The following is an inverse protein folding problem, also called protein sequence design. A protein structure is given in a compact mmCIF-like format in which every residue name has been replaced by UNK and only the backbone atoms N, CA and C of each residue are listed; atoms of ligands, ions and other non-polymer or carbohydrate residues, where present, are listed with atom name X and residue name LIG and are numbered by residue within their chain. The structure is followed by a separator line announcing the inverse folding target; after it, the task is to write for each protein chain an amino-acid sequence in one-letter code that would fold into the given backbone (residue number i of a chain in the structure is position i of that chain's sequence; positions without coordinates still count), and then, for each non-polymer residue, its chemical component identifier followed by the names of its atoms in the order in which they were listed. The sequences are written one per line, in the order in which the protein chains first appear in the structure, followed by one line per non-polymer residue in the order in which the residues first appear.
data_IF_911991353665
#
_entry.id   IF_911991353665
#
_cell.length_a   1.000
_cell.length_b   1.000
_cell.length_c   1.000
_cell.angle_alpha   90.00
_cell.angle_beta   90.00
_cell.angle_gamma   90.00
#
_symmetry.space_group_name_H-M   'P 1'
#
loop_
_entity.id
_entity.type
_entity.pdbx_description
1 polymer ?
#
# COMPACT_ATOMS: atom_id res chain seq x y z
N UNK A 1 -1.36 28.91 12.31
CA UNK A 1 -1.42 27.38 12.36
C UNK A 1 -0.14 26.75 12.74
N UNK A 2 0.70 26.82 12.67
CA UNK A 2 2.31 26.35 12.89
C UNK A 2 2.68 26.72 14.61
N UNK A 3 2.73 27.90 14.82
CA UNK A 3 2.43 28.22 16.18
C UNK A 3 1.76 27.46 17.22
N UNK A 4 0.66 27.22 17.27
CA UNK A 4 -0.02 26.26 17.95
C UNK A 4 0.20 24.50 18.10
N UNK A 5 0.76 24.18 17.09
CA UNK A 5 1.73 22.93 16.75
C UNK A 5 3.01 22.60 17.26
N UNK A 6 3.81 23.76 17.39
CA UNK A 6 4.44 23.61 18.26
C UNK A 6 4.56 23.85 19.75
N UNK A 7 3.55 25.07 20.10
CA UNK A 7 3.05 24.41 21.82
C UNK A 7 2.52 23.49 22.01
N UNK A 8 1.97 22.47 21.41
CA UNK A 8 1.67 21.57 21.68
C UNK A 8 2.68 19.96 21.61
N UNK A 9 3.33 20.22 20.88
CA UNK A 9 4.59 19.86 21.05
C UNK A 9 5.54 19.48 22.37
N UNK A 10 5.86 20.85 22.46
CA UNK A 10 6.52 21.27 23.40
C UNK A 10 6.06 20.85 24.93
N UNK A 11 4.51 20.65 25.23
CA UNK A 11 3.69 20.50 26.28
C UNK A 11 3.61 19.03 26.47
N UNK A 12 3.71 17.91 25.52
CA UNK A 12 3.97 16.72 25.30
C UNK A 12 4.76 16.18 25.68
N UNK A 13 6.15 16.95 25.36
CA UNK A 13 7.27 16.60 25.16
C UNK A 13 7.72 16.88 27.08
N UNK A 14 7.15 17.83 27.53
CA UNK A 14 7.68 18.37 29.12
C UNK A 14 7.13 16.91 29.71
N UNK A 15 5.44 16.38 29.19
CA UNK A 15 4.83 15.56 30.16
C UNK A 15 5.63 14.20 29.95
N UNK A 16 6.11 13.91 28.49
CA UNK A 16 7.24 12.75 28.68
C UNK A 16 8.21 12.51 29.44
N UNK A 17 8.89 13.64 29.34
CA UNK A 17 9.65 13.79 30.29
C UNK A 17 9.72 13.82 31.77
N UNK A 18 8.65 14.46 32.40
CA UNK A 18 8.71 13.63 33.65
C UNK A 18 7.65 12.08 34.43
N UNK A 19 7.57 11.34 32.97
CA UNK A 19 7.08 10.67 33.41
C UNK A 19 8.08 9.02 33.25
N UNK A 20 9.16 10.16 32.67
CA UNK A 20 10.63 8.88 32.67
C UNK A 20 10.79 8.79 33.86
N UNK A 21 11.20 10.25 34.36
CA UNK A 21 12.02 10.18 35.94
C UNK A 21 10.94 10.02 37.13
N UNK A 22 9.95 8.87 36.93
CA UNK A 22 8.95 8.80 37.86
C UNK A 22 9.09 7.35 38.06
N UNK A 23 9.91 6.53 37.36
CA UNK A 23 9.62 4.95 36.95
C UNK A 23 10.99 4.17 37.44
N UNK A 24 11.65 5.06 38.52
CA UNK A 24 13.17 4.27 38.99
C UNK A 24 12.60 4.56 40.36
N UNK A 25 11.66 3.80 41.37
CA UNK A 25 12.02 3.55 42.29
C UNK A 25 10.76 2.04 42.39
N UNK A 26 11.40 0.50 41.97
CA UNK A 26 10.64 -0.45 42.56
C UNK A 26 11.75 -1.66 41.82
N UNK A 27 12.99 -1.49 42.32
CA UNK A 27 13.74 -1.93 42.91
C UNK A 27 13.26 -3.59 43.94
N UNK A 28 12.58 -4.58 43.40
CA UNK A 28 12.67 -5.78 43.93
C UNK A 28 13.35 -7.06 43.69
N UNK A 29 14.47 -7.24 44.50
CA UNK A 29 15.24 -8.31 44.39
C UNK A 29 14.46 -9.25 45.14
N UNK A 30 14.09 -10.47 43.68
CA UNK A 30 13.71 -11.21 44.23
C UNK A 30 14.46 -12.65 43.65
N UNK A 31 15.02 -12.82 45.05
CA UNK A 31 16.10 -13.81 45.14
C UNK A 31 15.37 -15.25 46.43
N UNK A 32 13.88 -15.10 46.03
CA UNK A 32 13.18 -16.50 46.36
C UNK A 32 13.13 -17.40 45.30
N UNK A 33 14.40 -18.17 45.32
CA UNK A 33 13.46 -19.55 44.56
C UNK A 33 12.87 -20.65 45.18
N UNK A 34 12.06 -20.67 44.82
CA UNK A 34 10.55 -21.33 44.86
C UNK A 34 11.23 -22.84 45.71
N UNK A 35 11.60 -23.26 46.35
CA UNK A 35 12.53 -24.89 46.65
C UNK A 35 11.21 -25.48 46.83
N UNK A 36 10.85 -26.90 46.42
CA UNK A 36 9.52 -27.34 46.98
C UNK A 36 10.64 -28.16 48.07
N UNK A 37 9.71 -28.14 49.08
CA UNK A 37 9.60 -28.84 50.19
C UNK A 37 9.99 -30.01 50.45
N UNK A 38 10.74 -30.88 50.49
CA UNK A 38 10.90 -32.66 50.94
C UNK A 38 10.96 -32.53 52.40
N UNK A 39 9.75 -33.39 52.96
CA UNK A 39 9.87 -33.45 54.64
C UNK A 39 10.82 -34.70 55.04
N UNK A 40 11.87 -34.28 56.23
CA UNK A 40 12.38 -35.27 56.25
C UNK A 40 11.91 -36.62 56.67
N UNK A 41 10.79 -37.30 57.21
CA UNK A 41 10.04 -38.25 57.55
C UNK A 41 9.66 -38.88 56.75
N UNK A 42 10.12 -40.36 56.34
CA UNK A 42 9.87 -41.74 55.72
C UNK A 42 8.41 -41.72 55.46
N UNK A 43 7.50 -41.81 56.29
CA UNK A 43 6.34 -41.65 55.63
C UNK A 43 5.70 -40.68 55.42
N UNK A 44 5.61 -39.20 55.37
CA UNK A 44 5.53 -38.10 54.58
C UNK A 44 5.61 -38.48 53.23
N UNK A 45 7.52 -38.78 53.16
CA UNK A 45 8.37 -38.63 51.82
C UNK A 45 7.27 -39.49 51.02
N UNK A 46 6.72 -40.49 51.12
CA UNK A 46 5.67 -41.53 50.26
C UNK A 46 4.58 -40.49 49.25
N UNK A 47 3.90 -39.29 50.13
CA UNK A 47 3.42 -38.52 50.10
C UNK A 47 3.26 -37.45 49.62
N UNK A 48 4.51 -37.49 49.16
CA UNK A 48 4.64 -36.03 48.39
C UNK A 48 5.32 -36.16 47.21
N UNK A 49 3.99 -35.77 45.63
CA UNK A 49 4.17 -36.02 44.28
C UNK A 49 5.41 -34.84 43.72
N UNK A 50 6.71 -35.33 44.05
CA UNK A 50 7.23 -34.08 43.29
C UNK A 50 7.30 -34.04 41.81
N UNK A 51 6.82 -32.61 41.33
CA UNK A 51 6.63 -32.40 39.64
C UNK A 51 7.93 -32.91 39.17
N UNK A 52 7.39 -33.59 37.98
CA UNK A 52 8.79 -33.75 37.09
C UNK A 52 8.33 -32.32 35.92
N UNK A 53 9.88 -32.33 35.49
CA UNK A 53 9.90 -31.98 33.95
C UNK A 53 9.23 -32.16 33.08
N UNK A 54 8.67 -33.38 32.54
CA UNK A 54 7.41 -34.04 32.12
C UNK A 54 6.02 -33.52 32.24
N UNK A 55 6.10 -33.54 33.97
CA UNK A 55 4.65 -32.39 34.33
C UNK A 55 4.15 -31.43 33.64
N UNK A 56 4.93 -30.38 33.66
CA UNK A 56 5.27 -30.07 32.63
C UNK A 56 4.14 -29.77 31.78
N UNK A 57 2.82 -29.32 30.89
CA UNK A 57 2.21 -29.07 30.32
C UNK A 57 2.77 -28.35 29.01
N UNK A 58 1.48 -27.68 28.36
CA UNK A 58 1.62 -26.94 27.07
C UNK A 58 2.57 -25.41 27.70
N UNK A 59 3.50 -25.90 27.50
CA UNK A 59 4.19 -23.99 27.50
C UNK A 59 3.66 -23.24 26.29
N UNK A 60 3.64 -21.59 27.23
CA UNK A 60 3.12 -20.79 26.35
C UNK A 60 4.01 -20.60 24.68
N UNK A 61 5.10 -20.67 24.13
CA UNK A 61 6.44 -21.38 23.40
C UNK A 61 5.70 -22.23 22.46
N UNK A 62 4.39 -23.13 23.13
CA UNK A 62 4.05 -23.79 21.99
C UNK A 62 2.45 -23.70 21.08
N UNK A 63 1.90 -22.96 22.25
CA UNK A 63 0.45 -22.54 21.62
C UNK A 63 0.96 -21.28 21.12
N UNK A 64 1.83 -20.46 21.48
CA UNK A 64 2.10 -18.81 19.86
C UNK A 64 3.11 -19.13 19.05
N UNK A 65 3.50 -20.70 19.02
CA UNK A 65 4.45 -20.56 17.40
C UNK A 65 3.63 -20.34 16.46
N UNK A 66 2.11 -20.60 16.24
CA UNK A 66 1.28 -20.64 15.24
C UNK A 66 0.77 -19.30 14.81
N UNK A 67 0.31 -18.55 15.92
CA UNK A 67 -0.03 -17.05 15.71
C UNK A 67 1.31 -16.33 15.00
N UNK A 68 2.78 -17.03 14.83
CA UNK A 68 3.72 -15.66 14.02
C UNK A 68 3.57 -16.41 12.99
N UNK A 69 2.98 -17.80 12.51
CA UNK A 69 2.64 -17.82 11.27
C UNK A 69 1.26 -16.81 10.36
N UNK A 70 0.55 -17.29 11.01
CA UNK A 70 -1.28 -16.59 11.35
C UNK A 70 -0.53 -15.21 10.80
N UNK A 71 -0.34 -14.69 12.04
CA UNK A 71 -0.11 -12.84 11.64
C UNK A 71 0.64 -12.56 9.83
N UNK A 72 1.87 -13.71 10.12
CA UNK A 72 2.57 -13.52 8.42
C UNK A 72 1.67 -13.44 7.55
N UNK A 73 0.77 -14.59 7.16
CA UNK A 73 -0.20 -14.65 6.07
C UNK A 73 -1.09 -13.84 5.85
N UNK A 74 -1.60 -13.55 6.63
CA UNK A 74 -2.85 -12.35 7.54
C UNK A 74 -1.87 -10.96 6.77
N UNK A 75 -0.85 -10.34 6.89
CA UNK A 75 -0.07 -9.48 6.35
C UNK A 75 0.54 -9.75 5.14
N UNK A 76 0.91 -10.74 4.62
CA UNK A 76 0.94 -11.20 2.79
C UNK A 76 -0.49 -11.37 2.14
N UNK A 77 -1.64 -11.42 2.71
CA UNK A 77 -2.77 -11.39 2.20
C UNK A 77 -2.90 -9.66 2.21
N UNK A 78 -2.77 -9.25 3.00
CA UNK A 78 -3.46 -7.78 2.93
C UNK A 78 -2.47 -6.72 2.46
N UNK A 79 -1.09 -7.49 2.13
CA UNK A 79 -0.20 -6.51 0.61
C UNK A 79 -0.68 -6.81 -0.76
N UNK A 80 -0.82 -7.61 -0.85
CA UNK A 80 -1.74 -8.45 -2.04
C UNK A 80 -3.00 -7.76 -2.53
N UNK A 81 -3.50 -6.87 -1.34
CA UNK A 81 -4.96 -5.81 -1.29
C UNK A 81 -4.21 -4.98 -2.33
N UNK A 82 -4.72 -5.00 -3.36
CA UNK A 82 -4.08 -3.96 -4.54
C UNK A 82 -4.92 -2.24 -4.09
N UNK A 83 -3.32 -1.69 -3.73
CA UNK A 83 -3.58 -0.43 -3.82
C UNK A 83 -4.53 0.33 -4.87
N UNK A 84 -5.59 0.93 -4.66
CA UNK A 84 -6.96 1.21 -5.83
C UNK A 84 -6.75 2.39 -6.38
N UNK A 85 -6.04 1.89 -7.68
CA UNK A 85 -5.48 2.97 -8.86
C UNK A 85 -7.09 3.19 -9.56
N UNK A 86 -7.73 4.28 -8.80
CA UNK A 86 -8.92 5.18 -8.99
C UNK A 86 -8.91 5.60 -10.02
N UNK A 87 -8.71 4.97 -11.55
CA UNK A 87 -8.72 5.28 -12.67
C UNK A 87 -7.73 6.11 -13.74
N UNK A 88 -6.90 4.80 -14.21
CA UNK A 88 -5.75 5.46 -14.75
C UNK A 88 -6.57 5.62 -16.57
N UNK A 89 -7.78 5.22 -16.89
CA UNK A 89 -8.19 5.81 -17.80
C UNK A 89 -8.75 7.54 -17.95
N UNK A 90 -8.97 7.67 -16.84
CA UNK A 90 -9.72 8.59 -16.84
C UNK A 90 -8.37 9.71 -16.92
N UNK A 91 -6.73 9.52 -16.34
CA UNK A 91 -5.43 9.95 -15.93
C UNK A 91 -5.27 10.04 -17.55
N UNK A 92 -5.04 9.06 -18.60
CA UNK A 92 -5.44 9.25 -19.74
C UNK A 92 -5.73 9.82 -20.49
N UNK A 93 -7.26 9.42 -20.15
CA UNK A 93 -8.44 10.30 -21.51
C UNK A 93 -8.11 12.28 -21.57
N UNK A 94 -7.55 12.36 -20.29
CA UNK A 94 -7.29 13.86 -19.90
C UNK A 94 -5.86 14.35 -20.26
N UNK A 95 -4.91 13.26 -20.96
CA UNK A 95 -3.69 13.41 -21.76
C UNK A 95 -4.19 13.43 -23.29
N UNK A 96 -4.93 12.52 -23.75
CA UNK A 96 -5.51 12.43 -24.41
C UNK A 96 -6.15 13.78 -25.14
N UNK A 97 -6.87 14.08 -24.57
CA UNK A 97 -7.54 15.34 -24.71
C UNK A 97 -6.72 16.60 -24.98
N UNK A 98 -6.11 17.14 -24.27
CA UNK A 98 -4.47 17.80 -24.66
C UNK A 98 -3.93 17.74 -26.28
N UNK A 99 -3.51 16.83 -25.92
CA UNK A 99 -2.76 16.10 -27.15
C UNK A 99 -3.48 15.88 -28.30
N UNK A 100 -4.97 16.31 -28.61
CA UNK A 100 -5.53 15.34 -29.52
C UNK A 100 -5.59 17.53 -29.94
N UNK A 101 -6.63 18.00 -28.95
CA UNK A 101 -6.24 19.66 -29.21
C UNK A 101 -5.01 20.22 -30.08
N UNK A 102 -3.82 19.93 -29.73
CA UNK A 102 -2.75 20.33 -30.60
C UNK A 102 -2.36 19.94 -31.69
N UNK A 103 -3.00 18.53 -31.48
CA UNK A 103 -2.74 17.28 -33.23
C UNK A 103 -3.34 18.20 -33.97
N UNK A 104 -4.91 18.80 -33.79
CA UNK A 104 -5.62 19.15 -34.31
C UNK A 104 -5.44 20.23 -35.50
N UNK A 105 -4.74 21.48 -34.31
CA UNK A 105 -4.18 22.37 -34.87
C UNK A 105 -2.97 22.46 -35.67
N UNK A 106 -2.02 21.61 -35.42
CA UNK A 106 -1.12 21.10 -36.53
C UNK A 106 -1.64 20.86 -37.48
N UNK A 107 -2.62 19.76 -37.47
CA UNK A 107 -3.45 19.65 -38.73
C UNK A 107 -3.89 21.13 -39.64
N UNK A 108 -4.52 21.28 -38.94
CA UNK A 108 -4.69 22.63 -39.06
C UNK A 108 -3.94 23.49 -39.78
N UNK A 109 -3.22 23.57 -39.31
CA UNK A 109 -1.78 24.74 -40.06
C UNK A 109 -0.90 24.00 -40.98
N UNK A 110 -1.00 22.77 -41.25
CA UNK A 110 -0.64 21.89 -42.29
C UNK A 110 -1.20 21.85 -43.12
N UNK A 111 -2.82 22.20 -43.13
CA UNK A 111 -3.43 22.17 -44.10
C UNK A 111 -3.61 23.84 -44.91
N UNK A 112 -3.24 24.22 -44.03
CA UNK A 112 -3.40 26.08 -44.63
C UNK A 112 -1.89 26.23 -44.83
N UNK A 113 -1.01 25.64 -44.71
CA UNK A 113 0.30 26.07 -45.27
C UNK A 113 0.62 25.72 -46.84
N UNK A 114 0.21 23.97 -47.12
CA UNK A 114 -0.47 23.19 -47.97
C UNK A 114 -1.14 24.57 -49.34
N UNK A 115 -2.57 24.55 -48.32
CA UNK A 115 -3.34 25.56 -49.48
C UNK A 115 -2.65 26.88 -49.72
N UNK A 116 -2.03 27.93 -49.04
CA UNK A 116 -1.36 28.70 -49.45
C UNK A 116 -0.58 27.98 -50.65
N UNK A 117 0.46 27.16 -50.94
CA UNK A 117 1.28 26.76 -51.63
C UNK A 117 1.03 26.27 -53.36
N UNK A 118 -0.53 25.91 -52.87
CA UNK A 118 -1.33 25.30 -53.62
C UNK A 118 -2.44 26.34 -54.50
N UNK A 119 -1.90 27.14 -55.22
CA UNK A 119 -3.42 28.30 -55.70
C UNK A 119 -4.39 28.36 -55.71
N UNK A 120 -4.22 27.31 -56.91
CA UNK A 120 -5.06 26.99 -57.86
C UNK A 120 -6.11 26.03 -57.51
N UNK A 121 -6.14 25.13 -56.29
CA UNK A 121 -7.69 24.37 -55.81
C UNK A 121 -7.91 24.52 -54.69
N UNK A 122 -9.69 25.04 -54.59
CA UNK A 122 -10.07 25.03 -53.57
C UNK A 122 -10.02 24.02 -52.57
N UNK A 123 -10.27 24.36 -51.14
CA UNK A 123 -10.37 23.59 -50.07
C UNK A 123 -11.66 22.62 -50.38
N UNK A 124 -12.46 22.85 -51.49
CA UNK A 124 -13.79 22.19 -51.25
C UNK A 124 -13.70 21.01 -52.06
N UNK A 125 -13.00 21.45 -53.29
CA UNK A 125 -12.24 20.32 -54.33
C UNK A 125 -11.12 19.25 -53.75
N UNK A 126 -10.18 19.90 -52.88
CA UNK A 126 -9.60 18.74 -52.41
C UNK A 126 -10.11 17.72 -51.35
N UNK A 127 -11.38 18.21 -50.34
CA UNK A 127 -12.22 17.47 -49.86
C UNK A 127 -12.94 16.60 -50.49
N UNK A 128 -13.95 16.87 -51.51
CA UNK A 128 -14.31 16.24 -52.33
C UNK A 128 -13.80 14.77 -53.14
N UNK A 129 -12.59 15.38 -53.18
CA UNK A 129 -11.74 14.31 -54.21
C UNK A 129 -10.93 13.29 -52.98
N UNK A 130 -10.97 13.78 -52.17
CA UNK A 130 -10.73 13.09 -50.70
C UNK A 130 -11.50 12.29 -50.14
N UNK A 131 -12.67 12.43 -50.61
CA UNK A 131 -13.93 10.96 -49.99
C UNK A 131 -14.18 10.52 -50.78
N UNK A 132 -13.84 11.09 -52.03
CA UNK A 132 -14.26 9.88 -53.68
C UNK A 132 -12.81 9.18 -53.13
N UNK A 133 -11.97 9.39 -52.74
CA UNK A 133 -10.34 8.52 -52.48
C UNK A 133 -11.07 7.42 -51.58
N UNK A 134 -11.46 7.97 -51.04
CA UNK A 134 -11.49 7.30 -49.41
C UNK A 134 -12.78 6.16 -49.73
N UNK A 135 -14.26 6.53 -50.52
CA UNK A 135 -15.03 5.66 -51.20
C UNK A 135 -14.37 4.50 -51.86
N UNK A 136 -13.93 5.07 -52.65
CA UNK A 136 -13.11 3.84 -53.44
C UNK A 136 -12.25 3.11 -52.85
N UNK A 137 -11.34 3.30 -51.62
CA UNK A 137 -10.65 2.60 -51.06
C UNK A 137 -11.25 1.65 -49.76
N UNK A 138 -12.82 2.33 -49.73
CA UNK A 138 -13.74 1.50 -48.88
C UNK A 138 -14.18 0.42 -49.54
N UNK A 139 -15.06 0.58 -51.02
CA UNK A 139 -15.72 -0.46 -51.78
C UNK A 139 -14.29 -1.15 -51.98
N UNK A 140 -13.80 -0.95 -52.16
CA UNK A 140 -12.48 -1.96 -52.91
C UNK A 140 -11.60 -2.84 -51.54
N UNK A 141 -11.92 -2.44 -50.80
CA UNK A 141 -11.80 -3.75 -49.66
C UNK A 141 -13.05 -4.24 -48.58
N UNK A 142 -14.14 -4.20 -49.41
CA UNK A 142 -15.05 -5.08 -48.75
C UNK A 142 -15.50 -6.00 -49.97
N UNK A 143 -14.77 -5.78 -50.77
CA UNK A 143 -14.44 -6.97 -52.35
C UNK A 143 -13.52 -7.99 -51.95
N UNK A 144 -12.67 -7.83 -50.63
CA UNK A 144 -11.95 -8.96 -50.64
C UNK A 144 -11.67 -9.43 -49.57
#
# INVERSE_FOLDING_TARGET
MDQEAQKRKERLAAMRKRKLGRNSQTDRSTDEAEKSYTPNDESLKEHVEIATPSDIGNTLEIETKDFTKETLAQAAEKQNEDVPNWDLKRDVDKKLERLDRKTQRAIYEIIRQRLQGDKDATLAEKVANAEAAQKFESENQQDE
#
